data_IF_794286150583
#
_entry.id   IF_794286150583
#
_cell.length_a   1.000
_cell.length_b   1.000
_cell.length_c   1.000
_cell.angle_alpha   90.00
_cell.angle_beta   90.00
_cell.angle_gamma   90.00
#
_symmetry.space_group_name_H-M   'P 1'
#
loop_
_entity.id
_entity.type
_entity.pdbx_description
1 polymer ?
#
# COMPACT_ATOMS: atom_id res chain seq x y z
N UNK A 1 -8.11 -1.33 4.86
CA UNK A 1 -8.84 -0.09 4.06
C UNK A 1 -8.38 -0.27 2.74
N UNK A 2 -9.33 0.09 1.51
CA UNK A 2 -9.03 0.29 0.38
C UNK A 2 -8.48 1.48 -0.01
N UNK A 3 -7.21 1.37 -1.27
CA UNK A 3 -6.94 2.82 -1.45
C UNK A 3 -5.91 2.77 -3.00
N UNK A 4 -5.78 3.55 -3.59
CA UNK A 4 -5.12 3.34 -4.30
C UNK A 4 -3.58 3.74 -4.93
N UNK A 5 -2.36 2.84 -5.15
CA UNK A 5 -1.32 3.45 -5.62
C UNK A 5 -1.01 4.36 -6.34
N UNK A 6 -0.24 5.40 -5.81
CA UNK A 6 -0.17 6.45 -6.11
C UNK A 6 1.61 6.69 -6.78
N UNK A 7 2.12 5.82 -6.26
CA UNK A 7 3.86 5.69 -6.43
C UNK A 7 4.55 4.62 -5.72
N UNK A 8 5.57 3.85 -5.68
CA UNK A 8 6.17 3.24 -5.93
C UNK A 8 8.05 3.82 -5.82
N UNK A 9 8.74 3.52 -4.11
CA UNK A 9 10.34 3.79 -4.29
C UNK A 9 10.44 2.74 -3.29
N UNK A 10 11.79 2.23 -3.88
CA UNK A 10 12.60 1.06 -2.94
C UNK A 10 11.77 0.13 -2.12
N UNK A 11 10.49 -0.45 -2.90
CA UNK A 11 9.92 -1.32 -2.30
C UNK A 11 8.96 -0.97 -1.18
N UNK A 12 8.69 0.54 -1.13
CA UNK A 12 7.79 0.94 -0.41
C UNK A 12 6.49 1.82 -1.52
N UNK A 13 5.53 1.53 -0.91
CA UNK A 13 4.47 2.20 -2.11
C UNK A 13 3.49 2.93 -1.17
N UNK A 14 2.97 3.66 -1.79
CA UNK A 14 2.41 5.57 -1.10
C UNK A 14 1.00 5.03 -1.45
N UNK A 15 0.33 4.65 -0.84
CA UNK A 15 -1.06 4.70 -1.36
C UNK A 15 -2.33 5.71 -0.73
N UNK A 16 -3.02 5.92 -1.73
CA UNK A 16 -4.04 7.17 -1.36
C UNK A 16 -5.62 6.91 -0.65
N UNK A 17 -5.82 6.78 0.61
CA UNK A 17 -6.79 6.31 1.44
C UNK A 17 -7.70 7.57 1.15
N UNK A 18 -8.95 7.20 0.66
CA UNK A 18 -9.81 8.52 0.66
C UNK A 18 -10.64 8.89 1.50
N UNK A 19 -10.35 10.01 1.99
CA UNK A 19 -10.28 10.62 3.79
C UNK A 19 -9.50 10.23 4.87
N UNK A 20 -8.20 9.75 4.10
CA UNK A 20 -7.57 9.13 5.33
C UNK A 20 -6.31 10.18 4.88
N UNK A 21 -6.27 10.26 3.56
CA UNK A 21 -4.84 10.64 3.11
C UNK A 21 -4.05 9.62 2.35
N UNK A 22 -2.87 9.85 2.66
CA UNK A 22 -1.89 9.19 1.65
C UNK A 22 -0.65 8.22 2.85
N UNK A 23 -0.58 6.76 2.97
CA UNK A 23 -0.14 6.09 3.64
C UNK A 23 1.06 5.46 2.94
N UNK A 24 2.38 5.09 3.85
CA UNK A 24 3.64 4.45 2.97
C UNK A 24 3.01 3.06 3.41
N UNK A 25 3.21 2.31 2.59
CA UNK A 25 3.18 0.62 2.72
C UNK A 25 4.15 -0.16 2.35
N UNK A 26 4.23 -0.90 2.60
CA UNK A 26 4.68 -2.24 2.00
C UNK A 26 4.23 -3.27 1.46
N UNK A 27 4.54 -3.89 0.80
CA UNK A 27 3.36 -5.27 0.44
C UNK A 27 4.45 -6.29 0.92
N UNK A 28 3.18 -7.06 1.27
CA UNK A 28 3.55 -8.28 2.41
C UNK A 28 3.89 -9.44 1.13
N UNK A 29 4.64 -10.24 2.09
CA UNK A 29 4.96 -11.44 1.35
C UNK A 29 4.49 -12.00 0.51
N UNK A 30 2.93 -12.13 0.28
CA UNK A 30 1.46 -13.02 -0.76
C UNK A 30 2.39 -11.89 -1.95
N UNK A 31 2.53 -10.97 -2.12
CA UNK A 31 2.81 -10.36 -3.65
C UNK A 31 4.15 -10.94 -3.97
N UNK A 32 5.36 -11.40 -2.90
CA UNK A 32 6.87 -11.85 -3.50
C UNK A 32 6.35 -13.11 -4.34
N UNK A 33 6.01 -14.07 -3.21
CA UNK A 33 5.57 -15.33 -3.36
C UNK A 33 4.54 -15.52 -4.64
N UNK A 34 3.89 -14.41 -4.81
CA UNK A 34 2.86 -14.94 -6.35
C UNK A 34 3.25 -14.20 -7.86
N UNK A 35 4.54 -13.34 -7.64
CA UNK A 35 5.96 -12.40 -7.84
C UNK A 35 4.71 -11.20 -8.60
N UNK A 36 3.52 -11.04 -8.13
CA UNK A 36 3.06 -9.57 -8.50
C UNK A 36 3.47 -7.96 -7.57
N UNK A 37 3.64 -7.42 -8.93
CA UNK A 37 4.24 -6.84 -8.30
C UNK A 37 2.79 -5.46 -8.52
N UNK A 38 2.90 -4.55 -7.30
CA UNK A 38 1.40 -3.70 -7.59
C UNK A 38 2.13 -2.23 -8.21
N UNK A 39 1.65 -1.98 -9.21
CA UNK A 39 1.57 -0.89 -9.94
C UNK A 39 0.58 0.44 -9.62
N UNK A 40 1.35 1.74 -9.76
CA UNK A 40 0.58 2.98 -9.66
C UNK A 40 -1.10 3.25 -10.67
N UNK A 41 -1.48 3.26 -9.96
CA UNK A 41 -2.85 3.06 -10.44
C UNK A 41 -3.92 2.07 -9.86
N UNK A 42 -3.40 1.00 -9.39
CA UNK A 42 -3.81 0.01 -8.98
C UNK A 42 -4.78 0.14 -7.32
N UNK A 43 -5.76 -0.72 -7.72
CA UNK A 43 -6.95 -0.31 -6.15
C UNK A 43 -6.03 -1.65 -5.17
N UNK A 44 -5.16 -1.12 -4.55
CA UNK A 44 -5.04 -2.37 -3.18
C UNK A 44 -5.95 -1.89 -1.89
N UNK A 45 -5.68 -3.29 -0.93
CA UNK A 45 -6.41 -3.07 0.43
C UNK A 45 -5.48 -3.02 1.02
N UNK A 46 -5.02 -1.92 2.02
CA UNK A 46 -4.02 -2.09 2.79
C UNK A 46 -4.90 -2.32 4.54
N UNK A 47 -3.48 -2.97 5.30
CA UNK A 47 -3.69 -3.00 6.94
C UNK A 47 -3.12 -2.03 7.55
N UNK A 48 -3.59 -0.79 7.94
CA UNK A 48 -3.18 0.21 9.12
C UNK A 48 -2.03 -0.54 10.14
N UNK A 49 -1.12 0.04 10.48
CA UNK A 49 -0.21 -0.44 11.18
C UNK A 49 -0.21 1.47 12.40
N UNK A 50 -0.06 2.27 11.87
CA UNK A 50 -0.14 3.44 12.60
C UNK A 50 -0.78 4.67 11.79
N UNK A 51 -1.66 5.07 12.19
CA UNK A 51 -2.40 6.22 11.53
C UNK A 51 -1.92 7.19 12.20
N UNK A 52 -1.44 7.64 13.29
CA UNK A 52 -0.63 8.88 13.27
C UNK A 52 0.17 9.13 12.38
N UNK A 53 1.65 7.72 12.25
CA UNK A 53 2.24 8.31 11.16
C UNK A 53 2.29 7.96 9.67
N UNK A 54 1.02 7.32 9.46
CA UNK A 54 0.33 6.85 8.31
C UNK A 54 0.95 5.73 7.69
N UNK A 55 1.36 4.73 8.42
CA UNK A 55 2.16 3.67 8.23
C UNK A 55 1.12 1.95 7.90
N UNK A 56 1.53 1.40 6.84
CA UNK A 56 0.70 0.60 6.64
C UNK A 56 1.18 -0.88 5.76
N UNK A 57 0.40 -1.88 5.67
CA UNK A 57 0.84 -3.24 4.65
C UNK A 57 -0.37 -3.08 3.40
N UNK A 58 0.78 -3.32 2.49
CA UNK A 58 -0.72 -3.97 1.32
C UNK A 58 -0.74 -5.38 1.83
N UNK A 59 -2.41 -5.96 1.30
CA UNK A 59 -2.32 -7.16 2.02
C UNK A 59 -3.58 -7.91 0.78
N UNK A 60 -3.86 -6.61 -0.42
CA UNK A 60 -4.28 -7.47 -1.46
C UNK A 60 -4.16 -6.95 -2.54
#
# INVERSE_FOLDING_TARGET
>A
MKGKIMKGISGFYYVNVVESGIYECKAKGIFRKDKIKPLVGDDVEIEVLSEEKKIGNIIK
#
